data_IF_063173751794
#
_entry.id   IF_063173751794
#
_cell.length_a   1.000
_cell.length_b   1.000
_cell.length_c   1.000
_cell.angle_alpha   90.00
_cell.angle_beta   90.00
_cell.angle_gamma   90.00
#
_symmetry.space_group_name_H-M   'P 1'
#
loop_
_entity.id
_entity.type
_entity.pdbx_description
1 polymer ?
#
# COMPACT_ATOMS: atom_id res chain seq x y z
N UNK A 1 -15.63 -19.49 -2.29
CA UNK A 1 -15.89 -20.35 -0.93
C UNK A 1 -14.69 -21.99 -1.08
N UNK A 2 -14.34 -21.85 0.26
CA UNK A 2 -13.70 -23.46 0.18
C UNK A 2 -14.55 -24.06 1.17
N UNK A 3 -14.82 -25.19 1.16
CA UNK A 3 -15.02 -26.36 2.21
C UNK A 3 -14.44 -27.80 1.78
N UNK A 4 -15.23 -28.57 2.58
CA UNK A 4 -14.77 -30.15 3.05
C UNK A 4 -15.07 -30.65 1.23
N UNK A 5 -14.53 -31.62 0.95
CA UNK A 5 -15.13 -32.20 -0.10
C UNK A 5 -15.98 -34.05 0.72
N UNK A 6 -16.81 -33.66 -0.60
CA UNK A 6 -17.79 -35.57 -0.44
C UNK A 6 -17.10 -36.69 0.48
N UNK A 7 -17.58 -37.18 1.30
CA UNK A 7 -16.73 -38.41 2.52
C UNK A 7 -15.31 -38.17 2.79
N UNK A 8 -15.62 -36.32 3.42
CA UNK A 8 -14.81 -35.74 4.20
C UNK A 8 -12.90 -35.76 3.41
N UNK A 9 -13.16 -36.75 2.04
CA UNK A 9 -11.85 -36.36 1.60
C UNK A 9 -11.80 -35.25 0.52
N UNK A 10 -10.39 -34.39 0.33
CA UNK A 10 -10.22 -33.65 -0.49
C UNK A 10 -10.84 -32.33 -0.50
N UNK A 11 -10.62 -31.35 -0.87
CA UNK A 11 -11.66 -29.88 -0.89
C UNK A 11 -12.34 -29.54 -1.90
N UNK A 12 -13.47 -28.97 -1.97
CA UNK A 12 -14.49 -28.45 -3.04
C UNK A 12 -14.33 -26.96 -3.13
N UNK A 13 -13.71 -26.70 -4.09
CA UNK A 13 -13.78 -24.81 -3.98
C UNK A 13 -15.30 -24.56 -5.15
N UNK A 14 -15.50 -23.01 -4.67
CA UNK A 14 -16.44 -22.18 -5.32
C UNK A 14 -16.19 -21.06 -5.74
N UNK A 15 -16.23 -20.84 -6.94
CA UNK A 15 -15.13 -19.32 -8.03
C UNK A 15 -16.13 -18.69 -8.35
N UNK A 16 -16.27 -17.45 -8.49
CA UNK A 16 -17.31 -16.74 -8.95
C UNK A 16 -16.16 -16.02 -10.00
N UNK A 17 -16.63 -15.55 -10.99
CA UNK A 17 -15.97 -15.14 -12.08
C UNK A 17 -16.36 -13.33 -11.64
N UNK A 18 -15.03 -12.55 -11.95
CA UNK A 18 -15.50 -11.42 -11.36
C UNK A 18 -15.93 -10.84 -12.16
N UNK A 19 -16.43 -10.90 -13.83
CA UNK A 19 -17.12 -9.96 -14.30
C UNK A 19 -18.23 -10.99 -15.10
N UNK A 20 -18.71 -12.12 -14.80
CA UNK A 20 -19.52 -12.54 -15.05
C UNK A 20 -20.50 -12.82 -14.31
N UNK A 21 -20.04 -13.15 -13.22
CA UNK A 21 -20.74 -13.57 -11.73
C UNK A 21 -21.09 -15.09 -11.62
N UNK A 22 -20.45 -15.48 -12.82
CA UNK A 22 -20.32 -17.01 -13.19
C UNK A 22 -19.99 -17.86 -11.89
N UNK A 23 -20.41 -18.87 -11.27
CA UNK A 23 -19.93 -19.48 -10.26
C UNK A 23 -19.67 -21.26 -10.82
N UNK A 24 -18.69 -21.35 -10.78
CA UNK A 24 -17.98 -22.85 -11.34
C UNK A 24 -17.48 -23.49 -10.12
N UNK A 25 -17.52 -25.02 -10.09
CA UNK A 25 -16.97 -25.70 -8.42
C UNK A 25 -16.22 -26.50 -8.65
N UNK A 26 -15.00 -26.60 -7.70
CA UNK A 26 -13.66 -27.57 -8.52
C UNK A 26 -12.94 -28.04 -7.46
N UNK A 27 -12.81 -29.49 -7.65
CA UNK A 27 -12.15 -30.60 -6.51
C UNK A 27 -10.80 -30.42 -6.35
N UNK A 28 -10.56 -30.63 -5.43
CA UNK A 28 -8.76 -30.87 -5.36
C UNK A 28 -8.12 -31.48 -3.95
N UNK A 29 -7.27 -32.54 -4.42
CA UNK A 29 -6.59 -33.13 -3.11
C UNK A 29 -6.03 -32.14 -1.81
N UNK A 30 -5.42 -31.29 -2.23
CA UNK A 30 -4.61 -30.09 -1.55
C UNK A 30 -4.91 -28.71 -2.54
N UNK A 31 -5.05 -27.57 -1.34
CA UNK A 31 -5.15 -26.13 -1.55
C UNK A 31 -3.94 -25.53 -0.56
N UNK A 32 -2.93 -24.78 -2.18
CA UNK A 32 -2.48 -23.74 -1.39
C UNK A 32 -2.79 -22.10 -1.63
N UNK A 33 -2.98 -22.11 -0.62
CA UNK A 33 -3.26 -20.23 0.05
C UNK A 33 -2.14 -19.58 -0.28
N UNK A 34 -2.02 -18.73 -1.90
CA UNK A 34 -0.85 -18.04 -2.14
C UNK A 34 -1.53 -16.41 -2.10
N UNK A 35 -1.87 -16.25 -1.11
CA UNK A 35 -2.64 -14.80 -1.13
C UNK A 35 -2.07 -13.71 -0.22
N UNK A 36 -0.61 -14.06 0.09
CA UNK A 36 0.60 -12.75 -0.27
C UNK A 36 -0.19 -13.05 1.71
N UNK A 37 0.93 -11.62 2.38
CA UNK A 37 0.95 -11.03 3.13
C UNK A 37 0.16 -9.64 3.34
N UNK A 38 -0.67 -9.31 4.52
CA UNK A 38 -1.26 -7.91 5.19
C UNK A 38 -0.27 -7.68 6.60
N UNK A 39 -0.40 -6.69 6.74
CA UNK A 39 0.07 -5.59 7.22
C UNK A 39 -0.80 -5.41 9.19
N UNK A 40 -0.81 -6.40 9.65
CA UNK A 40 -1.15 -6.08 11.27
C UNK A 40 -0.42 -4.79 12.23
N UNK A 41 -1.37 -3.78 13.03
CA UNK A 41 -0.70 -3.91 13.99
C UNK A 41 -0.18 -4.81 14.83
N UNK A 42 0.93 -4.87 15.51
CA UNK A 42 1.52 -5.91 16.21
C UNK A 42 0.72 -5.68 17.37
N UNK A 43 0.55 -6.95 18.50
CA UNK A 43 -0.76 -6.92 19.70
C UNK A 43 0.22 -5.88 20.67
N UNK A 44 1.42 -6.03 20.85
CA UNK A 44 2.03 -4.79 21.83
C UNK A 44 1.71 -3.44 21.51
N UNK A 45 1.14 -2.87 20.14
CA UNK A 45 0.66 -1.90 19.99
C UNK A 45 -0.64 -1.69 20.34
N UNK A 46 -1.89 -3.10 20.16
CA UNK A 46 -3.04 -2.59 21.02
C UNK A 46 -3.74 -1.33 21.31
N UNK A 47 -2.99 -1.17 22.43
CA UNK A 47 -3.19 -0.07 23.45
C UNK A 47 -3.41 1.18 23.35
N UNK A 48 -1.94 1.31 21.69
CA UNK A 48 -1.82 2.50 21.15
C UNK A 48 -2.59 3.05 19.70
N UNK A 49 -3.32 1.92 19.52
CA UNK A 49 -4.24 1.58 18.15
C UNK A 49 -4.52 2.67 17.71
N UNK A 50 -5.59 3.55 18.93
CA UNK A 50 -6.66 4.53 18.82
C UNK A 50 -6.00 5.95 18.62
N UNK A 51 -4.61 6.00 18.75
CA UNK A 51 -3.90 6.79 18.89
C UNK A 51 -3.15 6.93 17.40
N UNK A 52 -2.88 6.10 16.94
CA UNK A 52 -2.45 5.67 15.57
C UNK A 52 -2.96 6.39 14.20
N UNK A 53 -2.75 7.22 13.48
CA UNK A 53 -3.83 7.69 12.18
C UNK A 53 -3.59 6.52 11.46
N UNK A 54 -4.67 6.05 11.06
CA UNK A 54 -4.44 5.11 9.77
C UNK A 54 -5.47 6.11 8.36
N UNK A 55 -5.34 5.17 7.78
CA UNK A 55 -6.01 5.87 5.97
C UNK A 55 -7.21 5.32 6.28
N UNK A 56 -8.05 5.19 4.91
CA UNK A 56 -9.59 5.35 5.27
C UNK A 56 -9.18 3.23 4.67
N UNK A 57 -7.68 3.03 4.30
CA UNK A 57 -8.13 1.01 4.14
C UNK A 57 -7.27 0.86 5.49
N UNK A 58 -7.23 1.21 6.50
CA UNK A 58 -7.06 0.59 7.65
C UNK A 58 -5.03 0.73 8.31
N UNK A 59 -4.20 0.79 7.12
CA UNK A 59 -2.76 1.28 7.08
C UNK A 59 -2.38 2.02 7.64
N UNK A 60 -1.35 2.41 8.64
CA UNK A 60 -0.90 3.36 9.58
C UNK A 60 -0.55 4.91 8.20
N UNK A 61 -0.76 6.19 8.99
CA UNK A 61 -0.57 6.74 7.99
C UNK A 61 1.07 7.37 7.93
N UNK A 62 1.74 7.19 7.21
CA UNK A 62 3.20 7.87 6.97
C UNK A 62 3.35 8.86 6.40
N UNK A 63 4.41 9.77 7.23
CA UNK A 63 5.28 11.08 6.60
C UNK A 63 6.05 10.42 5.88
N UNK A 64 6.46 11.40 4.95
CA UNK A 64 7.98 11.02 4.04
C UNK A 64 9.31 10.51 4.99
N UNK A 65 9.50 10.96 6.20
CA UNK A 65 10.75 10.24 6.59
C UNK A 65 10.42 8.80 7.38
N UNK A 66 8.68 7.96 6.95
CA UNK A 66 8.46 7.10 7.74
C UNK A 66 7.90 7.08 9.21
N UNK A 67 7.36 8.33 9.44
CA UNK A 67 7.23 8.19 11.15
C UNK A 67 5.85 8.01 11.10
N UNK A 68 4.91 7.16 11.45
CA UNK A 68 3.60 7.78 11.64
C UNK A 68 2.60 8.73 12.40
N UNK A 69 2.17 9.26 11.74
CA UNK A 69 1.18 10.74 12.73
C UNK A 69 0.62 9.70 13.75
N UNK A 70 0.65 10.39 14.94
CA UNK A 70 0.24 9.66 16.28
C UNK A 70 -0.02 10.57 17.23
N UNK A 71 -1.32 10.53 18.45
CA UNK A 71 -1.56 10.71 19.57
C UNK A 71 -0.67 11.04 20.41
N UNK A 72 0.67 11.23 20.61
CA UNK A 72 1.48 11.02 21.68
C UNK A 72 2.22 12.69 21.98
N UNK A 73 3.55 12.14 22.79
CA UNK A 73 4.16 13.00 23.00
C UNK A 73 4.73 13.83 21.87
N UNK A 74 4.87 15.14 21.71
CA UNK A 74 5.71 15.86 20.41
C UNK A 74 6.86 15.70 19.97
N UNK A 75 8.04 15.16 21.08
CA UNK A 75 9.40 14.52 21.04
C UNK A 75 9.36 13.11 20.31
N UNK A 76 8.16 11.99 20.73
CA UNK A 76 8.55 10.65 20.33
C UNK A 76 7.87 10.46 19.36
N UNK A 77 9.04 10.12 18.17
CA UNK A 77 8.45 9.49 16.84
C UNK A 77 8.41 7.85 16.79
N UNK A 78 7.31 7.49 16.12
CA UNK A 78 7.07 6.19 15.89
C UNK A 78 7.25 5.81 14.52
N UNK A 79 8.05 5.21 13.97
CA UNK A 79 9.13 4.95 12.83
C UNK A 79 8.17 3.24 12.23
N UNK A 80 7.43 3.07 11.15
CA UNK A 80 7.07 1.70 10.50
C UNK A 80 7.91 1.99 9.27
N UNK A 81 7.88 1.00 9.26
CA UNK A 81 9.12 0.16 7.49
C UNK A 81 8.27 -0.80 7.19
N UNK A 82 8.06 -0.87 6.08
CA UNK A 82 7.33 -2.26 4.99
C UNK A 82 5.76 -1.96 5.19
N UNK A 83 5.88 -0.76 5.64
CA UNK A 83 4.23 -0.41 6.21
C UNK A 83 3.29 0.80 5.58
N UNK A 84 4.38 1.54 4.30
CA UNK A 84 3.93 2.19 3.60
C UNK A 84 3.46 2.44 2.24
N UNK A 85 2.74 1.16 1.73
CA UNK A 85 2.61 0.56 0.27
C UNK A 85 1.53 1.84 -0.20
N UNK A 86 0.97 2.05 0.69
CA UNK A 86 -0.28 3.21 0.17
C UNK A 86 0.46 4.61 0.20
N UNK A 87 1.56 4.76 1.01
CA UNK A 87 2.30 6.30 0.92
C UNK A 87 3.40 6.85 0.16
N UNK A 88 4.13 5.55 -0.01
CA UNK A 88 5.64 5.17 -0.67
C UNK A 88 5.37 4.66 -1.66
N UNK A 89 4.27 3.75 -2.15
CA UNK A 89 3.76 3.20 -3.06
C UNK A 89 4.66 1.79 -3.57
N UNK A 90 4.93 0.66 -4.39
CA UNK A 90 5.67 -0.59 -4.45
C UNK A 90 6.81 -0.98 -3.99
N UNK A 91 7.42 0.38 -4.14
CA UNK A 91 8.58 0.26 -3.22
C UNK A 91 8.94 0.26 -2.04
N UNK A 92 7.81 0.35 -1.22
CA UNK A 92 8.38 0.29 0.41
C UNK A 92 8.69 -1.31 0.29
N UNK A 93 8.22 -2.19 -0.17
CA UNK A 93 8.68 -3.67 0.49
C UNK A 93 9.90 -4.16 -0.16
N UNK A 94 10.70 -3.31 -1.28
CA UNK A 94 11.11 -3.51 -1.89
C UNK A 94 13.30 -3.41 -0.50
N UNK A 95 13.77 -4.86 -0.59
CA UNK A 95 14.92 -4.84 -0.18
C UNK A 95 16.08 -3.89 -0.76
N UNK A 96 16.33 -3.68 -2.07
CA UNK A 96 17.07 -2.84 -2.43
C UNK A 96 17.30 -1.31 -2.10
N UNK A 97 15.53 -0.90 -1.30
CA UNK A 97 15.60 0.10 -0.77
C UNK A 97 15.39 0.40 0.54
N UNK A 98 16.07 -0.82 1.56
CA UNK A 98 15.95 -1.05 2.83
C UNK A 98 17.30 0.04 3.54
N UNK A 99 18.44 -0.08 2.83
CA UNK A 99 19.44 1.40 2.77
C UNK A 99 19.11 2.43 2.88
N UNK A 100 18.29 3.22 2.15
CA UNK A 100 18.04 4.18 2.13
C UNK A 100 17.11 4.77 3.01
N UNK A 101 15.83 3.26 3.11
CA UNK A 101 14.55 3.60 4.21
C UNK A 101 15.66 3.90 5.31
N UNK A 102 16.69 3.32 6.00
CA UNK A 102 17.13 3.44 7.39
C UNK A 102 18.15 4.13 7.72
N UNK A 103 18.45 4.99 6.29
CA UNK A 103 19.40 6.23 6.10
C UNK A 103 19.01 7.23 6.23
N UNK A 104 17.16 7.38 6.15
CA UNK A 104 16.17 8.62 6.38
C UNK A 104 15.66 8.60 7.88
N UNK A 105 15.33 7.24 8.16
CA UNK A 105 15.12 7.22 9.69
C UNK A 105 15.80 7.39 10.32
N UNK A 106 17.62 7.41 10.12
CA UNK A 106 18.54 7.44 10.92
C UNK A 106 18.74 9.12 11.22
N UNK A 107 18.54 9.69 10.08
CA UNK A 107 18.53 11.28 9.55
C UNK A 107 17.71 11.64 10.85
N UNK A 108 16.94 11.49 10.42
CA UNK A 108 15.10 12.16 11.44
C UNK A 108 15.04 11.79 12.69
N UNK A 109 15.80 10.60 13.24
CA UNK A 109 16.69 10.42 14.57
C UNK A 109 17.61 11.38 15.20
N UNK A 110 18.62 11.51 14.33
CA UNK A 110 20.07 12.23 14.87
C UNK A 110 19.48 13.17 14.84
N UNK A 111 18.72 14.10 13.94
CA UNK A 111 18.51 15.38 13.34
C UNK A 111 19.30 16.14 13.02
N UNK A 112 20.36 14.93 12.28
CA UNK A 112 21.71 15.43 11.30
C UNK A 112 21.55 14.64 10.11
N UNK A 113 22.40 14.81 9.21
CA UNK A 113 22.34 13.86 8.23
C UNK A 113 23.92 13.22 8.20
N UNK A 114 23.82 12.33 8.76
CA UNK A 114 24.55 11.63 9.03
C UNK A 114 25.10 10.07 7.54
N UNK A 115 23.89 10.18 7.13
CA UNK A 115 23.93 10.25 6.05
C UNK A 115 23.18 10.98 4.72
N UNK A 116 24.19 11.87 4.16
CA UNK A 116 23.87 13.06 3.56
C UNK A 116 23.36 12.28 2.13
N UNK A 117 23.10 13.51 1.87
CA UNK A 117 22.69 13.53 -0.25
C UNK A 117 21.92 12.25 -0.82
N UNK A 118 20.33 11.64 0.25
CA UNK A 118 20.16 10.50 -0.31
C UNK A 118 19.21 10.80 -1.41
N UNK A 119 19.54 11.60 -2.12
CA UNK A 119 18.56 12.47 -3.48
C UNK A 119 19.27 11.67 -4.58
N UNK A 120 20.75 11.38 -4.64
CA UNK A 120 21.33 11.31 -5.73
C UNK A 120 21.40 10.07 -6.18
N UNK A 121 20.51 9.90 -6.99
CA UNK A 121 20.12 8.96 -7.97
C UNK A 121 20.99 9.06 -9.00
N UNK A 122 21.74 7.70 -9.46
CA UNK A 122 22.50 7.46 -10.55
C UNK A 122 21.19 7.55 -11.92
N UNK A 123 20.51 7.90 -11.67
CA UNK A 123 19.27 7.83 -12.83
C UNK A 123 18.00 8.63 -12.03
N UNK A 124 18.18 10.10 -12.78
CA UNK A 124 17.28 10.86 -12.47
C UNK A 124 16.20 10.50 -13.61
N UNK A 125 14.80 10.53 -12.79
CA UNK A 125 13.88 10.25 -13.65
C UNK A 125 13.08 11.98 -13.16
N UNK A 126 13.34 12.43 -13.79
CA UNK A 126 12.49 13.80 -14.37
C UNK A 126 11.36 13.73 -14.82
N UNK A 127 10.56 13.50 -13.69
CA UNK A 127 8.93 13.55 -14.01
C UNK A 127 8.72 15.27 -13.92
N UNK A 128 8.51 16.09 -15.37
CA UNK A 128 8.31 17.50 -15.08
C UNK A 128 7.16 17.23 -14.19
N UNK A 129 6.96 18.23 -13.27
CA UNK A 129 6.23 18.11 -12.28
C UNK A 129 5.00 18.67 -12.89
N UNK A 130 3.72 17.80 -13.16
CA UNK A 130 2.74 18.41 -13.61
C UNK A 130 1.54 18.46 -12.70
N UNK A 131 1.86 19.74 -12.09
CA UNK A 131 1.23 20.44 -11.38
C UNK A 131 0.24 21.17 -12.59
N UNK A 132 -0.80 20.26 -13.45
CA UNK A 132 -1.64 19.88 -13.89
C UNK A 132 -2.53 20.03 -13.10
N UNK A 133 -3.77 21.16 -12.76
CA UNK A 133 -4.91 21.10 -11.65
C UNK A 133 -5.79 19.80 -12.39
N UNK A 134 -6.38 19.56 -11.42
CA UNK A 134 -7.21 18.35 -12.34
C UNK A 134 -8.36 19.47 -12.61
N UNK A 135 -8.95 19.57 -13.98
CA UNK A 135 -10.16 19.99 -13.69
C UNK A 135 -11.22 19.34 -13.21
N UNK A 136 -12.82 20.14 -12.68
CA UNK A 136 -13.58 19.77 -12.18
C UNK A 136 -14.40 18.79 -12.69
N UNK A 137 -14.77 17.94 -12.04
CA UNK A 137 -15.45 16.49 -12.63
C UNK A 137 -16.96 16.77 -13.61
N UNK A 138 -17.05 17.88 -14.34
CA UNK A 138 -18.35 18.55 -14.79
C UNK A 138 -18.41 19.27 -16.43
N UNK A 139 -17.41 18.85 -16.77
CA UNK A 139 -16.99 19.95 -18.29
C UNK A 139 -17.83 18.84 -18.81
N UNK A 140 -18.90 18.74 -19.57
CA UNK A 140 -19.60 18.33 -20.41
C UNK A 140 -19.45 18.04 -21.80
N UNK A 141 -18.94 16.64 -22.28
CA UNK A 141 -18.60 16.32 -23.34
C UNK A 141 -19.57 16.79 -24.49
N UNK A 142 -19.12 17.76 -25.04
CA UNK A 142 -19.86 18.36 -26.46
C UNK A 142 -19.68 17.63 -27.48
N UNK A 143 -20.31 16.83 -27.94
CA UNK A 143 -20.33 15.63 -29.16
C UNK A 143 -20.33 16.89 -30.60
N UNK A 144 -19.11 16.94 -31.01
CA UNK A 144 -18.68 17.38 -32.21
C UNK A 144 -19.87 16.64 -33.29
N UNK A 145 -21.10 16.68 -34.10
CA UNK A 145 -21.46 16.39 -35.27
C UNK A 145 -20.39 16.40 -36.39
N UNK A 146 -20.02 15.10 -37.13
CA UNK A 146 -19.46 15.33 -38.32
C UNK A 146 -20.36 15.82 -39.64
N UNK A 147 -20.09 16.74 -39.85
CA UNK A 147 -20.58 17.26 -41.01
C UNK A 147 -19.78 16.85 -42.61
N UNK A 148 -20.40 16.31 -43.51
CA UNK A 148 -19.72 15.65 -44.44
C UNK A 148 -19.27 16.45 -45.58
N UNK A 149 -18.40 16.21 -45.81
CA UNK A 149 -17.63 15.88 -47.44
C UNK A 149 -17.18 14.77 -48.25
#
# INVERSE_FOLDING_TARGET
GLCRGPGGRGWRMSLTHIDTGEIDSVGADIVVLATGYHFPLPEFLRTLGGRIARTTCGLPQLAADYSVSWAGPAGNKMFFLNAGKLSHGIADPNLSLASWRAATVLNTITEIPVYPDLRSSTCSWDVADRTAAHPPADAGVDLLTESSQ
#
